data_IF_252134915139
#
_entry.id   IF_252134915139
#
_cell.length_a   1.000
_cell.length_b   1.000
_cell.length_c   1.000
_cell.angle_alpha   90.00
_cell.angle_beta   90.00
_cell.angle_gamma   90.00
#
_symmetry.space_group_name_H-M   'P 1'
#
loop_
_entity.id
_entity.type
_entity.pdbx_description
1 polymer ?
#
# COMPACT_ATOMS: atom_id res chain seq x y z
N UNK A 1 -13.99 -1.09 -7.21
CA UNK A 1 -13.84 -0.40 -5.73
C UNK A 1 -13.27 0.60 -5.33
N UNK A 2 -13.55 1.65 -4.73
CA UNK A 2 -13.38 3.04 -4.54
C UNK A 2 -11.80 2.87 -3.17
N UNK A 3 -10.65 3.26 -3.50
CA UNK A 3 -9.86 2.88 -2.49
C UNK A 3 -9.31 4.11 -1.79
N UNK A 4 -9.44 5.60 -2.90
CA UNK A 4 -8.74 6.44 -2.59
C UNK A 4 -9.24 7.52 -1.96
N UNK A 5 -8.62 8.37 -1.26
CA UNK A 5 -9.20 9.67 -0.41
C UNK A 5 -7.97 10.61 -0.54
N UNK A 6 -8.84 11.77 -1.49
CA UNK A 6 -7.53 12.94 -1.68
C UNK A 6 -7.43 13.70 -0.39
N UNK A 7 -8.23 14.09 0.22
CA UNK A 7 -7.77 14.76 1.81
C UNK A 7 -6.80 14.21 2.54
N UNK A 8 -6.71 13.05 2.66
CA UNK A 8 -5.35 12.66 2.89
C UNK A 8 -4.32 12.00 2.45
N UNK A 9 -4.35 12.61 1.26
CA UNK A 9 -2.93 13.14 0.78
C UNK A 9 -2.63 14.76 0.93
N UNK A 10 -3.62 15.65 1.28
CA UNK A 10 -3.54 16.93 1.36
C UNK A 10 -3.01 16.70 3.01
N UNK A 11 -3.67 15.92 3.63
CA UNK A 11 -2.84 16.14 4.96
C UNK A 11 -1.82 15.61 5.35
N UNK A 12 -1.10 14.66 4.05
CA UNK A 12 0.46 13.84 3.94
C UNK A 12 1.03 15.21 3.57
N UNK A 13 0.95 15.83 2.47
CA UNK A 13 1.56 17.06 1.82
C UNK A 13 2.07 18.15 3.01
N UNK A 14 0.78 18.38 3.71
CA UNK A 14 0.98 19.27 4.64
C UNK A 14 1.77 19.23 5.80
N UNK A 15 1.89 17.93 5.96
CA UNK A 15 3.10 16.99 7.11
C UNK A 15 4.31 17.07 6.72
N UNK A 16 4.72 16.67 5.40
CA UNK A 16 5.53 17.09 5.00
C UNK A 16 6.44 18.57 5.05
N UNK A 17 5.41 19.57 4.07
CA UNK A 17 5.81 20.46 4.71
C UNK A 17 6.27 21.39 5.65
N UNK A 18 5.29 21.39 6.75
CA UNK A 18 5.38 21.15 8.33
C UNK A 18 6.55 20.68 9.01
N UNK A 19 6.85 19.02 8.67
CA UNK A 19 8.23 18.51 8.91
C UNK A 19 9.73 19.48 7.99
N UNK A 20 9.77 19.72 6.96
CA UNK A 20 10.72 20.30 6.94
C UNK A 20 10.67 21.93 7.04
N UNK A 21 9.67 22.54 7.30
CA UNK A 21 9.82 23.84 8.52
C UNK A 21 9.82 23.50 10.06
N UNK A 22 10.19 22.32 10.47
CA UNK A 22 10.78 22.27 11.79
C UNK A 22 9.47 22.14 12.53
N UNK A 23 8.54 22.45 12.10
CA UNK A 23 7.35 22.49 12.75
C UNK A 23 6.62 20.91 13.70
N UNK A 24 6.88 20.01 13.24
CA UNK A 24 6.61 18.76 13.81
C UNK A 24 8.01 17.63 14.11
N UNK A 25 8.07 16.80 14.93
CA UNK A 25 9.06 15.99 15.27
C UNK A 25 9.11 14.81 14.50
N UNK A 26 10.24 14.39 14.17
CA UNK A 26 10.29 13.24 13.31
C UNK A 26 9.91 12.25 13.76
N UNK A 27 9.51 11.67 15.23
CA UNK A 27 8.56 10.99 15.46
C UNK A 27 7.33 10.32 14.89
N UNK A 28 6.93 12.14 15.24
CA UNK A 28 5.47 11.88 14.76
C UNK A 28 5.06 12.22 13.39
N UNK A 29 6.32 12.57 12.46
CA UNK A 29 6.09 12.48 11.21
C UNK A 29 6.41 10.98 10.59
N UNK A 30 7.50 10.33 11.38
CA UNK A 30 7.36 8.79 10.94
C UNK A 30 6.09 8.44 10.96
N UNK A 31 5.16 8.36 12.32
CA UNK A 31 3.83 7.95 11.95
C UNK A 31 3.17 8.16 11.01
N UNK A 32 3.50 9.63 10.68
CA UNK A 32 2.61 10.30 10.03
C UNK A 32 2.86 9.33 8.57
N UNK A 33 3.87 9.60 7.82
CA UNK A 33 4.03 8.93 6.53
C UNK A 33 4.38 7.11 6.47
N UNK A 34 4.46 6.84 7.40
CA UNK A 34 4.21 5.40 7.64
C UNK A 34 2.69 4.89 7.51
N UNK A 35 2.24 5.61 7.75
CA UNK A 35 0.23 5.66 7.33
C UNK A 35 -0.16 5.31 6.23
N UNK A 36 0.76 6.47 5.34
CA UNK A 36 1.08 6.69 3.66
C UNK A 36 1.54 5.91 2.91
N UNK A 37 2.18 4.59 3.47
CA UNK A 37 3.17 4.06 3.09
C UNK A 37 4.21 4.40 2.62
N UNK A 38 4.80 5.51 2.89
CA UNK A 38 6.22 6.67 2.87
C UNK A 38 7.09 5.77 4.17
N UNK A 39 7.81 4.76 3.64
CA UNK A 39 9.23 4.04 4.29
C UNK A 39 10.44 4.64 4.23
N UNK A 40 11.17 4.80 5.51
CA UNK A 40 12.36 5.46 5.24
C UNK A 40 13.08 4.11 4.95
N UNK A 41 14.60 5.09 4.02
CA UNK A 41 15.56 4.18 3.60
C UNK A 41 16.50 4.27 4.38
N UNK A 42 18.01 3.53 3.72
CA UNK A 42 18.82 3.92 4.54
C UNK A 42 19.56 4.88 4.24
N UNK A 43 19.53 4.73 2.69
CA UNK A 43 19.65 6.28 1.71
C UNK A 43 18.85 7.97 2.83
N UNK A 44 19.81 8.59 2.87
CA UNK A 44 19.46 9.68 3.17
C UNK A 44 18.59 10.81 2.25
N UNK A 45 17.28 11.58 2.70
CA UNK A 45 16.51 12.05 1.78
C UNK A 45 15.63 11.61 1.16
N UNK A 46 15.83 10.20 0.77
CA UNK A 46 14.86 9.19 0.27
C UNK A 46 14.14 8.10 0.47
N UNK A 47 13.23 7.92 -0.32
CA UNK A 47 12.01 7.07 0.76
C UNK A 47 11.63 5.56 -0.49
N UNK A 48 10.91 4.91 0.08
CA UNK A 48 9.98 4.27 -0.53
C UNK A 48 8.64 4.16 -0.54
N UNK A 49 8.38 4.02 -1.54
CA UNK A 49 6.88 3.95 -1.54
C UNK A 49 5.89 2.75 -1.80
N UNK A 50 5.43 2.23 -0.86
CA UNK A 50 4.89 0.94 -1.37
C UNK A 50 2.91 1.40 -1.69
N UNK A 51 2.69 0.83 -2.72
CA UNK A 51 1.20 0.76 -2.97
C UNK A 51 0.58 -0.23 -2.86
N UNK A 52 -0.57 -0.27 -1.99
CA UNK A 52 -1.37 -1.13 -1.83
C UNK A 52 -1.89 -2.21 -2.73
N UNK A 53 -1.69 -3.27 -2.97
CA UNK A 53 -3.09 -3.75 -4.23
C UNK A 53 -3.45 -5.09 -3.64
N UNK A 54 -4.36 -4.74 -3.21
CA UNK A 54 -5.53 -5.98 -2.77
C UNK A 54 -5.80 -7.23 -3.73
N UNK A 55 -5.34 -8.44 -3.33
CA UNK A 55 -4.94 -9.73 -4.01
C UNK A 55 -3.87 -9.73 -4.81
N UNK A 56 -3.59 -8.49 -4.97
CA UNK A 56 -2.81 -8.39 -6.43
C UNK A 56 -2.94 -8.04 -7.58
N UNK A 57 -4.20 -7.74 -7.71
CA UNK A 57 -4.74 -7.37 -9.12
C UNK A 57 -4.69 -5.87 -9.35
N UNK A 58 -4.29 -6.06 -10.38
CA UNK A 58 -3.44 -4.80 -10.71
C UNK A 58 -4.27 -4.26 -12.48
N UNK A 59 -4.72 -3.42 -12.96
CA UNK A 59 -4.94 -2.99 -14.34
C UNK A 59 -3.96 -2.15 -15.27
N UNK A 60 -3.91 -2.08 -16.58
CA UNK A 60 -3.45 -1.70 -17.23
C UNK A 60 -2.70 -0.32 -17.27
N UNK A 61 -3.72 0.80 -16.84
CA UNK A 61 -3.75 2.35 -16.40
C UNK A 61 -3.46 2.07 -14.65
N UNK A 62 -2.88 1.01 -14.11
CA UNK A 62 -2.28 1.46 -13.11
C UNK A 62 -0.85 1.11 -12.87
N UNK A 63 -0.90 0.19 -13.64
CA UNK A 63 0.56 -0.01 -14.05
C UNK A 63 1.62 1.11 -14.52
N UNK A 64 0.71 1.69 -15.77
CA UNK A 64 0.91 3.23 -16.31
C UNK A 64 1.08 4.01 -15.14
N UNK A 65 0.34 3.99 -13.83
CA UNK A 65 0.42 5.25 -13.12
C UNK A 65 1.97 4.85 -12.13
N UNK A 66 1.85 3.55 -11.95
CA UNK A 66 2.97 3.42 -11.16
C UNK A 66 4.40 3.39 -11.86
N UNK A 67 4.65 3.08 -13.41
CA UNK A 67 5.78 3.97 -14.01
C UNK A 67 5.93 5.13 -13.99
N UNK A 68 4.46 5.87 -14.46
CA UNK A 68 5.12 6.95 -14.53
C UNK A 68 5.41 7.84 -13.09
N UNK A 69 5.19 6.99 -12.05
CA UNK A 69 5.64 7.60 -10.58
C UNK A 69 7.27 7.10 -10.63
N UNK A 70 7.84 6.06 -11.23
CA UNK A 70 8.80 5.76 -11.46
C UNK A 70 9.97 6.88 -11.86
N UNK A 71 9.65 6.93 -13.02
CA UNK A 71 9.95 7.99 -14.26
C UNK A 71 9.73 9.18 -13.74
N UNK A 72 9.29 9.72 -13.08
CA UNK A 72 9.52 11.06 -12.80
C UNK A 72 9.71 11.23 -11.15
N UNK A 73 10.19 10.57 -9.93
CA UNK A 73 10.03 10.79 -8.70
C UNK A 73 11.49 9.44 -8.68
N UNK A 74 11.26 8.36 -8.94
CA UNK A 74 12.50 7.51 -8.23
C UNK A 74 13.76 8.36 -9.01
N UNK A 75 14.73 7.53 -8.06
CA UNK A 75 16.24 7.62 -8.63
C UNK A 75 16.50 6.14 -9.34
N UNK A 76 15.65 5.52 -9.52
CA UNK A 76 16.24 3.85 -10.16
C UNK A 76 15.51 3.62 -11.00
N UNK A 77 15.22 2.81 -12.22
CA UNK A 77 14.51 2.55 -13.22
C UNK A 77 13.80 1.12 -12.33
N UNK A 78 13.75 0.40 -11.52
CA UNK A 78 12.52 -0.62 -11.37
C UNK A 78 11.74 -0.18 -10.21
N UNK A 79 10.84 -1.33 -10.16
CA UNK A 79 10.07 -1.81 -9.05
C UNK A 79 10.21 -2.62 -8.71
N UNK A 80 9.55 -2.97 -7.63
CA UNK A 80 9.92 -4.49 -6.76
C UNK A 80 8.70 -5.30 -6.07
N UNK A 81 8.15 -5.81 -6.53
CA UNK A 81 7.15 -6.63 -6.21
C UNK A 81 6.93 -7.29 -5.16
N UNK A 82 6.29 -7.05 -3.86
CA UNK A 82 6.45 -7.63 -2.33
C UNK A 82 6.05 -9.21 -2.65
N UNK A 83 6.22 -10.32 -1.31
CA UNK A 83 5.57 -11.63 -1.38
C UNK A 83 4.21 -11.08 -0.46
N UNK A 84 3.88 -10.01 -0.68
CA UNK A 84 2.17 -9.70 -0.63
C UNK A 84 1.75 -9.09 -1.38
N UNK A 85 2.21 -8.75 -2.45
CA UNK A 85 1.54 -8.48 -3.60
C UNK A 85 1.14 -7.24 -3.86
N UNK A 86 1.77 -6.43 -3.08
CA UNK A 86 2.04 -4.77 -3.14
C UNK A 86 3.33 -4.88 -4.04
N UNK A 87 3.16 -2.83 -4.56
CA UNK A 87 4.44 -2.36 -5.33
C UNK A 87 4.60 -1.84 -4.48
N UNK A 88 6.52 -1.72 -4.86
CA UNK A 88 7.56 -0.51 -3.70
C UNK A 88 8.02 -0.30 -5.50
N UNK A 89 8.04 1.33 -4.79
CA UNK A 89 8.88 2.60 -5.78
C UNK A 89 10.14 2.99 -4.95
N UNK A 90 11.14 2.57 -4.82
CA UNK A 90 12.38 3.02 -3.92
C UNK A 90 13.23 4.43 -4.63
N UNK A 91 13.96 5.17 -3.53
CA UNK A 91 14.45 6.10 -4.03
C UNK A 91 13.75 7.09 -4.24
N UNK A 92 12.58 7.57 -3.65
CA UNK A 92 12.00 9.11 -4.13
C UNK A 92 12.47 9.89 -2.53
N UNK A 93 12.51 11.14 -3.30
CA UNK A 93 12.45 11.83 -2.48
C UNK A 93 11.40 12.32 -1.54
N UNK A 94 11.76 12.84 -0.30
CA UNK A 94 10.58 12.69 0.72
C UNK A 94 9.49 13.83 0.24
N UNK A 95 10.19 15.12 -0.36
CA UNK A 95 9.24 16.26 -0.90
C UNK A 95 8.35 16.04 -1.91
N UNK A 96 9.21 15.06 -3.06
CA UNK A 96 7.81 14.61 -4.17
C UNK A 96 7.02 13.20 -3.36
N UNK A 97 6.70 12.89 -2.33
CA UNK A 97 6.28 12.17 -2.00
C UNK A 97 4.32 12.23 -2.07
N UNK A 98 4.39 13.16 -1.78
CA UNK A 98 3.00 13.64 -1.94
C UNK A 98 2.65 14.12 -3.63
N UNK A 99 3.22 14.12 -4.20
CA UNK A 99 3.01 14.49 -5.82
C UNK A 99 3.22 12.84 -6.27
N UNK A 100 4.01 12.24 -6.35
CA UNK A 100 3.97 10.31 -6.07
C UNK A 100 2.08 10.49 -6.08
N UNK A 101 1.62 10.40 -4.64
CA UNK A 101 0.80 10.04 -4.51
C UNK A 101 -0.42 10.26 -5.00
N UNK A 102 -0.42 11.36 -5.84
CA UNK A 102 -1.40 11.97 -6.10
C UNK A 102 -1.47 11.60 -7.66
N UNK A 103 -0.39 10.90 -8.27
CA UNK A 103 -0.42 10.01 -9.58
C UNK A 103 -1.38 8.87 -9.39
N UNK A 104 -1.24 8.07 -8.24
CA UNK A 104 -1.43 6.43 -7.83
C UNK A 104 -2.37 7.06 -7.90
N UNK A 105 -3.41 8.01 -6.87
CA UNK A 105 -4.71 8.22 -7.07
C UNK A 105 -5.37 8.68 -7.76
N UNK A 106 -4.90 9.11 -8.81
CA UNK A 106 -5.49 9.22 -10.32
C UNK A 106 -6.21 7.93 -10.99
N UNK A 107 -5.00 7.13 -10.98
CA UNK A 107 -5.42 5.27 -10.90
C UNK A 107 -6.08 4.78 -9.99
N UNK A 108 -6.64 5.30 -9.81
CA UNK A 108 -7.50 4.67 -8.00
C UNK A 108 -6.58 3.73 -7.29
N UNK A 109 -5.26 4.12 -6.90
CA UNK A 109 -4.26 3.18 -6.54
C UNK A 109 -4.36 3.78 -4.90
N UNK A 110 -4.24 3.13 -3.61
CA UNK A 110 -3.83 3.79 -2.60
C UNK A 110 -2.74 3.05 -1.97
N UNK A 111 -2.16 4.13 -0.97
CA UNK A 111 -0.43 3.28 -0.22
C UNK A 111 -1.21 3.76 1.64
N UNK A 112 -2.42 4.07 1.43
CA UNK A 112 -2.84 4.32 3.43
C UNK A 112 -2.90 2.72 3.50
N UNK A 113 -2.16 2.39 4.80
CA UNK A 113 -2.33 1.07 5.65
C UNK A 113 -1.32 0.35 4.52
N UNK A 114 -0.60 0.59 3.55
CA UNK A 114 0.55 -0.30 3.10
C UNK A 114 1.96 -0.80 4.18
N UNK A 115 1.93 0.41 5.19
CA UNK A 115 3.07 0.82 5.99
C UNK A 115 2.30 0.86 7.66
N UNK A 116 3.22 1.06 8.62
CA UNK A 116 2.74 1.18 9.80
C UNK A 116 1.86 -0.14 10.83
N UNK A 117 1.87 0.25 11.64
CA UNK A 117 0.99 -0.88 12.93
C UNK A 117 -0.50 -0.55 12.79
N UNK A 118 -1.12 -1.47 11.86
CA UNK A 118 -2.33 -1.77 11.02
C UNK A 118 -2.65 -3.10 10.25
N UNK A 119 -3.65 -3.05 9.64
CA UNK A 119 -3.84 -3.94 8.80
C UNK A 119 -3.14 -4.10 7.43
N UNK A 120 -2.45 -4.97 6.68
CA UNK A 120 -1.40 -4.35 5.97
C UNK A 120 -2.25 -5.24 4.57
N UNK A 121 -1.69 -5.06 3.49
CA UNK A 121 -2.30 -5.68 1.97
C UNK A 121 -2.85 -6.94 2.40
N UNK A 122 -3.92 -6.99 1.62
CA UNK A 122 -4.75 -8.67 2.09
C UNK A 122 -4.51 -9.45 1.01
N UNK A 123 -3.92 -10.57 1.26
CA UNK A 123 -3.23 -11.44 -0.14
C UNK A 123 -4.32 -12.29 -0.39
N UNK A 124 -4.51 -12.49 -1.80
CA UNK A 124 -5.95 -13.92 -1.90
C UNK A 124 -4.62 -14.23 -3.13
N UNK A 125 -5.20 -15.51 -3.65
CA UNK A 125 -5.35 -16.77 -4.51
C UNK A 125 -4.61 -15.86 -6.08
N UNK A 126 -3.59 -15.97 -6.57
CA UNK A 126 -3.36 -15.13 -8.35
C UNK A 126 -4.79 -15.32 -9.33
N UNK A 127 -5.04 -16.97 -9.01
CA UNK A 127 -6.12 -17.14 -9.78
C UNK A 127 -7.53 -17.61 -9.02
N UNK A 128 -8.11 -16.61 -8.40
CA UNK A 128 -9.07 -16.87 -7.56
C UNK A 128 -10.17 -15.88 -8.64
N UNK A 129 -11.20 -16.98 -8.60
CA UNK A 129 -12.32 -16.54 -9.75
C UNK A 129 -12.17 -17.59 -10.66
N UNK A 130 -10.92 -17.87 -10.98
CA UNK A 130 -10.99 -18.53 -12.77
C UNK A 130 -10.02 -19.65 -12.59
N UNK A 131 -9.83 -20.12 -10.94
CA UNK A 131 -8.98 -21.50 -11.23
C UNK A 131 -10.01 -22.84 -10.81
N UNK A 132 -9.53 -23.34 -11.55
CA UNK A 132 -10.56 -25.09 -12.01
C UNK A 132 -10.74 -25.77 -10.72
N UNK A 133 -9.80 -25.80 -10.11
CA UNK A 133 -9.51 -26.35 -8.77
C UNK A 133 -9.46 -25.54 -7.37
N UNK A 134 -10.62 -24.49 -7.78
CA UNK A 134 -10.91 -23.14 -6.05
C UNK A 134 -12.25 -24.13 -6.28
N UNK A 135 -12.49 -24.32 -4.62
CA UNK A 135 -13.60 -24.24 -4.03
C UNK A 135 -14.47 -23.09 -3.97
N UNK A 136 -13.96 -22.37 -3.67
CA UNK A 136 -14.97 -20.56 -3.57
C UNK A 136 -13.59 -20.07 -4.32
N UNK A 137 -14.69 -19.00 -4.95
CA UNK A 137 -14.07 -17.31 -5.12
C UNK A 137 -14.00 -16.97 -4.17
N UNK A 138 -12.55 -16.42 -3.65
CA UNK A 138 -12.28 -15.31 -2.11
C UNK A 138 -12.36 -13.84 -2.55
N UNK A 139 -12.54 -13.68 -4.34
CA UNK A 139 -12.71 -12.57 -4.35
C UNK A 139 -13.34 -11.22 -3.75
N UNK A 140 -14.86 -12.16 -3.82
CA UNK A 140 -16.00 -10.80 -2.94
C UNK A 140 -15.58 -11.17 -1.30
N UNK A 141 -14.93 -11.64 -0.71
CA UNK A 141 -14.17 -11.91 0.54
C UNK A 141 -12.88 -11.13 1.15
N UNK A 142 -12.42 -10.96 -0.23
CA UNK A 142 -10.98 -10.28 -0.07
C UNK A 142 -11.68 -8.55 -0.41
N UNK A 143 -12.41 -8.57 -0.95
CA UNK A 143 -13.40 -6.92 -1.66
C UNK A 143 -14.15 -6.30 -0.20
N UNK A 144 -14.60 -7.05 0.32
CA UNK A 144 -15.54 -6.94 1.40
C UNK A 144 -14.65 -6.35 2.53
N UNK A 145 -13.29 -7.43 2.83
CA UNK A 145 -12.36 -7.17 4.29
C UNK A 145 -12.08 -5.81 4.02
N UNK A 146 -11.05 -5.39 2.37
CA UNK A 146 -10.38 -4.45 2.47
C UNK A 146 -11.40 -3.13 2.32
N UNK A 147 -12.56 -2.91 2.37
CA UNK A 147 -13.60 -1.85 2.49
C UNK A 147 -13.82 -1.78 3.54
N UNK A 148 -14.05 -2.79 4.75
CA UNK A 148 -14.20 -2.82 5.61
C UNK A 148 -12.87 -2.52 7.21
N UNK A 149 -11.47 -2.90 6.55
CA UNK A 149 -10.53 -2.78 7.12
C UNK A 149 -10.13 -1.33 6.83
N UNK A 150 -9.70 -1.04 5.59
CA UNK A 150 -9.30 0.53 5.32
C UNK A 150 -9.73 1.80 5.52
N UNK A 151 -8.56 2.04 6.44
CA UNK A 151 -8.90 3.28 7.54
C UNK A 151 -10.30 3.35 8.48
N UNK A 152 -10.17 2.22 8.99
CA UNK A 152 -11.21 1.97 9.92
C UNK A 152 -10.18 2.30 11.27
N UNK A 153 -11.42 2.83 12.11
CA UNK A 153 -10.57 3.97 13.45
C UNK A 153 -10.28 2.72 14.10
N UNK A 154 -10.85 1.56 14.09
CA UNK A 154 -10.16 0.31 15.41
C UNK A 154 -8.70 -0.14 14.61
N UNK A 155 -8.35 0.01 13.80
CA UNK A 155 -6.80 -0.20 12.76
C UNK A 155 -5.78 0.76 12.88
N UNK A 156 -6.03 2.03 13.20
CA UNK A 156 -5.11 3.02 13.18
C UNK A 156 -3.88 3.09 14.21
N UNK A 157 -4.03 1.94 14.90
CA UNK A 157 -2.89 1.83 15.86
C UNK A 157 -3.31 0.43 16.73
N UNK A 158 -2.59 -0.27 16.02
CA UNK A 158 -2.34 -1.67 16.14
C UNK A 158 -1.58 -1.80 17.02
N UNK A 159 -1.46 -2.61 17.91
CA UNK A 159 0.36 -3.05 18.68
C UNK A 159 1.01 -3.77 17.81
N UNK A 160 0.95 -4.12 16.27
CA UNK A 160 1.64 -4.59 15.58
C UNK A 160 0.97 -4.65 14.14
N UNK A 161 1.68 -4.77 13.18
CA UNK A 161 1.27 -5.20 11.94
C UNK A 161 0.24 -5.94 11.90
N UNK A 162 -0.92 -6.27 11.34
CA UNK A 162 -1.83 -7.99 10.92
C UNK A 162 -1.86 -7.72 9.78
N UNK A 163 -1.69 -8.95 9.05
CA UNK A 163 -2.01 -9.77 7.72
C UNK A 163 -2.69 -10.50 7.75
N UNK A 164 -3.54 -10.26 6.67
CA UNK A 164 -5.02 -11.41 5.90
C UNK A 164 -4.54 -11.94 5.10
N UNK A 165 -4.78 -13.11 4.65
CA UNK A 165 -4.87 -13.97 3.42
C UNK A 165 -6.50 -14.67 3.61
N UNK A 166 -6.20 -14.50 2.05
CA UNK A 166 -7.44 -15.86 1.29
C UNK A 166 -7.08 -16.49 0.39
N UNK A 167 -7.32 -17.80 0.86
CA UNK A 167 -7.22 -18.94 0.09
C UNK A 167 -8.77 -19.99 -0.44
N UNK A 168 -8.56 -20.15 -1.49
CA UNK A 168 -9.70 -20.94 -2.24
C UNK A 168 -9.67 -22.05 -2.29
N UNK A 169 -8.82 -22.90 -2.38
CA UNK A 169 -8.28 -24.49 -2.19
C UNK A 169 -7.30 -24.79 -1.21
N UNK A 170 -7.13 -26.13 -0.90
CA UNK A 170 -5.79 -26.70 0.06
C UNK A 170 -4.76 -25.91 -0.62
N UNK A 171 -4.56 -26.01 -2.19
CA UNK A 171 -2.51 -25.79 -2.38
C UNK A 171 -2.49 -24.16 -1.74
N UNK A 172 -3.11 -23.74 -0.92
CA UNK A 172 -2.47 -22.76 0.03
C UNK A 172 -1.85 -21.52 -0.96
N UNK A 173 -2.08 -21.10 -2.38
CA UNK A 173 -1.30 -20.14 -3.30
C UNK A 173 -1.22 -18.58 -2.55
N UNK A 174 -1.95 -18.47 -1.80
CA UNK A 174 -1.83 -17.09 -1.07
C UNK A 174 -1.08 -17.43 0.29
N UNK A 175 -0.48 -18.60 0.90
CA UNK A 175 0.06 -18.71 1.96
C UNK A 175 -0.68 -18.39 3.23
N UNK A 176 -1.93 -18.61 3.47
CA UNK A 176 -3.05 -18.10 4.30
C UNK A 176 -2.37 -19.26 6.03
N UNK A 177 -1.82 -20.20 6.00
CA UNK A 177 -1.13 -20.62 7.36
C UNK A 177 -0.21 -19.72 8.02
N UNK A 178 0.82 -19.11 7.47
CA UNK A 178 1.33 -17.78 7.73
C UNK A 178 1.14 -16.70 8.33
N UNK A 179 0.08 -16.71 7.76
CA UNK A 179 -0.79 -14.87 7.85
C UNK A 179 -1.51 -14.71 9.10
N UNK A 180 -1.91 -13.82 10.03
CA UNK A 180 -2.77 -13.31 11.15
C UNK A 180 -3.86 -14.18 11.62
N UNK A 181 -4.25 -13.85 10.13
CA UNK A 181 -5.71 -13.98 10.09
C UNK A 181 -6.13 -14.85 8.30
#
# INVERSE_FOLDING_TARGET
MKLTNSEEIDRFSAAVDAYFNLQIDADRFTAMRLQQGVYGQRQEGVNMIRVKVPGGSISPVQLEAIAEVLDNYSQTEEVHITTRQDIQIHSVPLQDSPASLRILEGAGLTTREACGNTIRNITACPMAGVCPKEHVDVTTHLEGAVLHFLRNPLNQQMPRKMKISFSGCEADCAQAMIHDV
#
